data_IF_079119755555
#
_entry.id   IF_079119755555
#
_cell.length_a   1.000
_cell.length_b   1.000
_cell.length_c   1.000
_cell.angle_alpha   90.00
_cell.angle_beta   90.00
_cell.angle_gamma   90.00
#
_symmetry.space_group_name_H-M   'P 1'
#
loop_
_entity.id
_entity.type
_entity.pdbx_description
1 polymer ?
#
# COMPACT_ATOMS: atom_id res chain seq x y z
N UNK A 1 -12.66 5.95 13.88
CA UNK A 1 -12.32 6.07 12.63
C UNK A 1 -11.60 5.18 12.25
N UNK A 2 -11.03 4.32 12.70
CA UNK A 2 -10.33 3.04 11.91
C UNK A 2 -11.03 2.01 11.43
N UNK A 3 -11.99 1.67 12.42
CA UNK A 3 -12.76 0.71 11.98
C UNK A 3 -13.72 0.92 10.78
N UNK A 4 -14.26 2.01 10.45
CA UNK A 4 -14.74 2.80 9.32
C UNK A 4 -14.35 2.69 8.38
N UNK A 5 -13.20 3.06 8.17
CA UNK A 5 -12.24 2.92 6.66
C UNK A 5 -11.79 1.26 6.62
N UNK A 6 -11.37 0.37 7.45
CA UNK A 6 -11.47 -0.74 6.92
C UNK A 6 -12.97 -1.95 7.09
N UNK A 7 -14.14 -0.83 7.38
CA UNK A 7 -15.41 -1.67 6.71
C UNK A 7 -15.45 -0.83 5.01
N UNK A 8 -15.05 0.34 4.92
CA UNK A 8 -15.27 1.07 3.91
C UNK A 8 -13.80 -0.06 2.35
N UNK A 9 -12.92 -0.34 3.36
CA UNK A 9 -11.73 -1.25 2.74
C UNK A 9 -12.09 -2.55 1.90
N UNK A 10 -13.10 -3.37 3.02
CA UNK A 10 -13.91 -4.49 2.75
C UNK A 10 -15.24 -4.59 1.88
N UNK A 11 -16.03 -2.95 1.91
CA UNK A 11 -16.69 -2.73 0.51
C UNK A 11 -16.63 -2.83 -0.39
N UNK A 12 -15.17 -2.02 -0.89
CA UNK A 12 -14.36 -1.48 -2.09
C UNK A 12 -14.00 -2.93 -2.86
N UNK A 13 -13.32 -4.30 -1.32
CA UNK A 13 -13.09 -5.29 -1.71
C UNK A 13 -14.33 -6.23 -2.43
N UNK A 14 -15.41 -6.05 -1.96
CA UNK A 14 -16.50 -6.66 -2.44
C UNK A 14 -16.64 -6.35 -4.12
N UNK A 15 -16.59 -4.69 -4.41
CA UNK A 15 -16.60 -4.73 -5.48
C UNK A 15 -15.53 -5.10 -6.52
N UNK A 16 -14.20 -5.12 -6.61
CA UNK A 16 -12.99 -5.75 -6.97
C UNK A 16 -13.23 -6.94 -7.12
N UNK A 17 -14.22 -7.86 -5.62
CA UNK A 17 -13.99 -9.15 -6.21
C UNK A 17 -15.37 -9.85 -7.14
N UNK A 18 -16.71 -8.87 -7.38
CA UNK A 18 -17.25 -8.75 -8.05
C UNK A 18 -16.84 -8.69 -10.11
N UNK A 19 -15.41 -7.95 -9.65
CA UNK A 19 -15.13 -8.08 -11.49
C UNK A 19 -14.33 -9.14 -11.39
N UNK A 20 -13.10 -9.44 -10.10
CA UNK A 20 -12.62 -10.89 -10.34
C UNK A 20 -13.27 -12.13 -10.62
N UNK A 21 -14.69 -12.34 -9.96
CA UNK A 21 -15.42 -13.54 -9.75
C UNK A 21 -16.10 -13.94 -11.32
N UNK A 22 -15.77 -12.59 -12.21
CA UNK A 22 -16.34 -12.53 -13.42
C UNK A 22 -17.93 -12.36 -13.61
N UNK A 23 -18.69 -11.52 -12.24
CA UNK A 23 -20.22 -11.16 -12.19
C UNK A 23 -20.42 -10.00 -12.71
N UNK A 24 -18.89 -9.39 -13.25
CA UNK A 24 -18.73 -7.94 -14.52
C UNK A 24 -17.85 -7.89 -15.13
N UNK A 25 -18.05 -7.27 -16.68
CA UNK A 25 -16.83 -7.53 -17.12
C UNK A 25 -15.48 -6.66 -16.71
N UNK A 26 -14.42 -6.95 -16.84
CA UNK A 26 -13.01 -6.50 -16.43
C UNK A 26 -12.70 -5.20 -17.34
N UNK A 27 -13.09 -5.15 -18.33
CA UNK A 27 -12.32 -3.86 -19.11
C UNK A 27 -11.57 -3.15 -19.08
N UNK A 28 -10.51 -4.04 -19.23
CA UNK A 28 -9.00 -3.50 -19.00
C UNK A 28 -8.76 -2.45 -20.09
N UNK A 29 -8.29 -1.05 -19.62
CA UNK A 29 -7.87 0.10 -21.04
C UNK A 29 -6.62 0.04 -19.93
N UNK A 30 -5.97 0.95 -21.13
CA UNK A 30 -4.37 1.56 -20.72
C UNK A 30 -4.52 3.12 -20.19
N UNK A 31 -3.51 3.17 -19.03
CA UNK A 31 -3.37 4.85 -18.54
C UNK A 31 -2.67 5.48 -19.68
N UNK A 32 -2.56 7.14 -19.41
CA UNK A 32 -1.63 7.24 -20.13
C UNK A 32 0.24 7.36 -19.71
N UNK A 33 -0.16 6.92 -18.71
CA UNK A 33 1.60 6.19 -18.24
C UNK A 33 1.33 4.93 -18.59
N UNK A 34 0.83 4.43 -19.89
CA UNK A 34 0.54 3.00 -20.12
C UNK A 34 0.35 2.00 -19.18
N UNK A 35 -0.02 2.16 -18.04
CA UNK A 35 -0.44 1.05 -17.11
C UNK A 35 -1.40 0.95 -17.26
N UNK A 36 -2.05 -0.66 -16.70
CA UNK A 36 -3.46 -1.19 -17.00
C UNK A 36 -4.54 -0.23 -15.97
N UNK A 37 -5.79 -0.10 -16.58
CA UNK A 37 -6.70 -0.13 -15.33
C UNK A 37 -7.89 -1.11 -15.74
N UNK A 38 -8.65 -1.27 -14.65
CA UNK A 38 -9.63 -2.21 -14.92
C UNK A 38 -11.38 -1.37 -14.44
N UNK A 39 -12.53 -2.38 -14.49
CA UNK A 39 -13.68 -1.78 -14.08
C UNK A 39 -13.79 -2.03 -12.94
N UNK A 40 -12.68 -2.95 -12.20
CA UNK A 40 -12.62 -3.50 -10.74
C UNK A 40 -11.77 -1.88 -9.94
N UNK A 41 -10.61 -1.48 -10.48
CA UNK A 41 -10.35 0.09 -9.98
C UNK A 41 -11.15 1.28 -9.94
N UNK A 42 -12.15 1.37 -10.81
CA UNK A 42 -12.72 2.33 -10.79
C UNK A 42 -14.26 1.83 -9.84
N UNK A 43 -14.58 1.14 -9.76
CA UNK A 43 -15.66 0.32 -8.91
C UNK A 43 -15.42 0.05 -7.35
N UNK A 44 -14.22 0.10 -7.23
CA UNK A 44 -13.26 0.78 -5.85
C UNK A 44 -13.41 1.81 -5.46
N UNK A 45 -12.79 2.67 -6.85
CA UNK A 45 -12.69 3.48 -6.82
C UNK A 45 -13.91 4.72 -6.13
N UNK A 46 -14.92 4.55 -6.58
CA UNK A 46 -16.20 5.14 -6.34
C UNK A 46 -16.34 4.90 -4.84
N UNK A 47 -16.83 3.62 -4.13
CA UNK A 47 -17.04 3.05 -3.16
C UNK A 47 -16.02 3.96 -1.92
N UNK A 48 -15.00 4.04 -2.30
CA UNK A 48 -14.02 4.69 -1.36
C UNK A 48 -14.25 6.06 -1.25
N UNK A 49 -14.13 7.01 -2.60
CA UNK A 49 -14.43 8.29 -2.20
C UNK A 49 -15.71 8.80 -2.00
N UNK A 50 -17.15 8.32 -2.47
CA UNK A 50 -18.26 8.69 -1.81
C UNK A 50 -18.43 8.18 0.18
N UNK A 51 -18.09 6.80 0.43
CA UNK A 51 -17.56 6.63 2.06
C UNK A 51 -16.59 7.39 2.28
N UNK A 52 -15.65 8.05 2.19
CA UNK A 52 -14.75 8.90 2.94
C UNK A 52 -15.24 10.74 3.30
N UNK A 53 -15.63 10.99 1.77
CA UNK A 53 -16.51 12.09 1.62
C UNK A 53 -17.72 12.12 2.63
N UNK A 54 -18.26 11.10 2.75
CA UNK A 54 -19.28 10.61 3.81
C UNK A 54 -18.94 11.00 5.32
N UNK A 55 -17.59 10.21 5.70
CA UNK A 55 -17.21 9.78 7.11
C UNK A 55 -16.92 11.09 7.32
N UNK A 56 -15.62 11.74 6.29
CA UNK A 56 -14.87 13.01 6.78
C UNK A 56 -14.97 14.14 5.46
N UNK A 57 -16.42 14.81 5.61
CA UNK A 57 -16.70 15.77 4.40
C UNK A 57 -15.74 16.96 4.28
N UNK A 58 -14.76 17.27 5.20
CA UNK A 58 -13.88 18.37 5.36
C UNK A 58 -12.59 17.88 4.99
N UNK A 59 -12.28 16.64 4.82
CA UNK A 59 -10.69 15.90 4.54
C UNK A 59 -10.71 15.54 3.28
N UNK A 60 -9.92 16.53 2.31
CA UNK A 60 -9.69 15.97 0.52
C UNK A 60 -9.36 14.66 0.40
N UNK A 61 -9.30 14.37 -0.74
CA UNK A 61 -8.96 13.04 -1.32
C UNK A 61 -8.23 12.92 -2.19
N UNK A 62 -7.01 12.60 -1.97
CA UNK A 62 -6.36 12.21 -3.22
C UNK A 62 -6.11 10.89 -3.63
N UNK A 63 -7.13 10.16 -5.10
CA UNK A 63 -6.87 8.85 -5.43
C UNK A 63 -6.07 8.44 -6.78
N UNK A 64 -5.20 7.60 -6.71
CA UNK A 64 -4.90 7.14 -7.87
C UNK A 64 -5.49 7.11 -9.48
N UNK A 65 -6.91 6.95 -8.96
CA UNK A 65 -7.56 6.96 -10.26
C UNK A 65 -8.36 8.26 -11.20
N UNK A 66 -8.01 9.20 -10.09
CA UNK A 66 -8.79 10.40 -9.86
C UNK A 66 -8.02 11.83 -9.44
N UNK A 67 -6.85 11.51 -9.59
CA UNK A 67 -5.79 12.20 -8.67
C UNK A 67 -6.37 14.48 -8.57
N UNK A 68 -5.98 15.33 -7.54
CA UNK A 68 -6.57 16.33 -8.00
C UNK A 68 -5.45 17.08 -8.38
N UNK A 69 -5.43 18.24 -9.27
CA UNK A 69 -4.71 18.96 -9.93
C UNK A 69 -3.28 20.04 -8.42
N UNK A 70 -2.32 20.02 -9.35
CA UNK A 70 -1.30 20.24 -8.22
C UNK A 70 -1.86 21.52 -7.16
N UNK A 71 -2.75 22.50 -8.71
CA UNK A 71 -2.96 24.06 -8.07
C UNK A 71 -3.98 23.69 -6.34
N UNK A 72 -5.00 22.75 -6.93
CA UNK A 72 -6.07 22.25 -5.86
C UNK A 72 -5.21 21.62 -4.21
N UNK A 73 -4.24 20.81 -4.45
CA UNK A 73 -3.96 20.01 -3.46
C UNK A 73 -2.67 20.65 -3.13
N UNK A 74 -1.56 21.59 -3.43
CA UNK A 74 -0.19 21.76 -3.24
C UNK A 74 -0.39 22.46 -1.42
N UNK A 75 -1.36 22.93 -0.79
CA UNK A 75 -1.39 23.60 0.69
C UNK A 75 -1.91 22.46 1.19
N UNK A 76 -2.47 21.09 0.80
CA UNK A 76 -3.06 20.34 1.87
C UNK A 76 -2.06 20.00 3.00
N UNK A 77 -2.87 20.11 4.24
CA UNK A 77 -1.90 19.34 5.51
C UNK A 77 -2.73 17.96 5.68
N UNK A 78 -3.89 17.75 5.67
CA UNK A 78 -4.62 17.01 6.08
C UNK A 78 -5.24 16.33 4.88
N UNK A 79 -5.01 15.13 4.64
CA UNK A 79 -5.90 14.40 2.96
C UNK A 79 -5.73 13.20 3.62
N UNK A 80 -6.64 12.46 2.88
CA UNK A 80 -6.77 10.34 2.41
C UNK A 80 -6.18 10.52 0.94
N UNK A 81 -5.17 9.69 1.04
CA UNK A 81 -4.22 8.88 0.00
C UNK A 81 -4.36 7.95 -0.72
N UNK A 82 -5.04 7.49 -1.51
CA UNK A 82 -5.88 5.85 -1.92
C UNK A 82 -4.89 5.39 -3.06
N UNK A 83 -5.22 4.05 -3.08
CA UNK A 83 -4.93 3.45 -4.17
C UNK A 83 -5.99 2.39 -4.25
N UNK A 84 -6.98 2.64 -4.69
CA UNK A 84 -8.24 1.96 -4.92
C UNK A 84 -8.09 0.15 -5.39
N UNK A 85 -7.10 -0.41 -6.28
CA UNK A 85 -6.41 -1.20 -6.55
C UNK A 85 -5.18 -1.29 -6.45
N UNK A 86 -4.26 -1.89 -5.63
CA UNK A 86 -2.83 -1.53 -5.99
C UNK A 86 -1.98 -3.18 -6.41
N UNK A 87 -1.64 -3.25 -7.81
CA UNK A 87 -1.36 -5.03 -8.03
C UNK A 87 -2.34 -4.89 -9.09
N UNK A 88 -2.58 -3.73 -10.09
CA UNK A 88 -3.65 -4.36 -11.29
C UNK A 88 -2.96 -4.90 -12.06
N UNK A 89 -1.53 -5.30 -12.11
CA UNK A 89 -0.90 -6.56 -13.10
C UNK A 89 -1.62 -7.84 -12.61
N UNK A 90 -1.37 -7.58 -10.72
CA UNK A 90 -1.64 -9.11 -9.84
C UNK A 90 -3.01 -9.37 -10.32
N UNK A 91 -3.57 -8.67 -10.56
CA UNK A 91 -5.30 -8.65 -10.72
C UNK A 91 -5.68 -9.39 -12.00
N UNK A 92 -5.13 -8.91 -12.87
CA UNK A 92 -5.02 -9.54 -14.41
C UNK A 92 -4.97 -10.66 -14.52
N UNK A 93 -3.81 -11.32 -13.86
CA UNK A 93 -2.51 -12.45 -13.88
C UNK A 93 -3.42 -13.55 -13.12
N UNK A 94 -4.37 -12.91 -11.81
CA UNK A 94 -5.16 -13.33 -10.95
C UNK A 94 -4.11 -14.39 -10.10
N UNK A 95 -3.37 -13.73 -9.47
CA UNK A 95 -2.74 -14.47 -8.56
C UNK A 95 -3.42 -14.37 -7.23
N UNK A 96 -4.14 -13.00 -6.55
CA UNK A 96 -4.30 -12.91 -5.81
C UNK A 96 -3.53 -11.34 -4.69
N UNK A 97 -2.55 -11.05 -5.42
CA UNK A 97 -1.68 -10.27 -4.74
C UNK A 97 -2.06 -8.90 -5.10
N UNK A 98 -3.05 -8.63 -4.63
CA UNK A 98 -3.84 -6.83 -5.05
C UNK A 98 -4.64 -6.40 -4.03
N UNK A 99 -4.30 -5.35 -3.25
CA UNK A 99 -4.93 -4.40 -2.47
C UNK A 99 -5.67 -3.34 -2.41
N UNK A 100 -6.44 -3.06 -1.48
CA UNK A 100 -7.13 -1.87 -1.23
C UNK A 100 -6.47 -0.92 -0.36
N UNK A 101 -5.71 0.12 -0.90
CA UNK A 101 -4.68 0.76 -0.20
C UNK A 101 -5.81 2.27 0.31
N UNK A 102 -5.70 2.32 1.74
CA UNK A 102 -6.44 4.16 2.09
C UNK A 102 -5.41 4.10 3.09
N UNK A 103 -4.74 5.56 3.17
CA UNK A 103 -4.18 6.47 4.23
C UNK A 103 -4.81 7.60 4.54
N UNK A 104 -4.53 8.12 5.80
CA UNK A 104 -4.78 9.38 6.67
C UNK A 104 -3.77 9.85 6.55
N UNK A 105 -2.97 10.99 5.48
CA UNK A 105 -2.02 12.21 5.82
C UNK A 105 -2.06 13.08 6.68
N UNK A 106 -1.32 13.64 7.62
CA UNK A 106 -0.90 15.03 8.39
C UNK A 106 0.04 15.31 8.59
N UNK A 107 0.55 16.75 7.66
CA UNK A 107 1.72 17.03 8.11
C UNK A 107 2.68 16.16 7.29
N UNK A 108 2.36 15.56 6.23
CA UNK A 108 3.59 14.59 5.49
C UNK A 108 3.64 13.45 6.32
N UNK A 109 2.64 12.72 7.79
CA UNK A 109 3.10 11.27 7.70
C UNK A 109 1.44 10.71 7.86
N UNK A 110 1.90 9.49 7.48
CA UNK A 110 0.16 8.92 7.53
C UNK A 110 0.08 8.25 8.72
N UNK A 111 -0.89 8.82 9.31
CA UNK A 111 -1.08 8.85 10.49
C UNK A 111 -2.35 7.86 11.10
N UNK A 112 -2.80 7.03 9.91
CA UNK A 112 -3.87 5.99 10.04
C UNK A 112 -3.22 5.26 8.47
N UNK A 113 -3.66 3.81 8.42
CA UNK A 113 -3.34 3.13 7.22
C UNK A 113 -4.28 1.58 7.27
N UNK A 114 -4.95 1.73 6.16
CA UNK A 114 -5.41 0.34 6.18
C UNK A 114 -5.17 -0.24 4.79
N UNK A 115 -4.88 -1.25 5.00
CA UNK A 115 -4.31 -2.51 3.77
C UNK A 115 -5.57 -3.33 3.45
N UNK A 116 -5.81 -3.99 2.14
CA UNK A 116 -6.96 -4.90 2.03
C UNK A 116 -6.87 -5.97 1.33
N UNK A 117 -6.38 -7.43 1.63
CA UNK A 117 -6.57 -8.06 0.59
C UNK A 117 -7.54 -9.14 0.01
N UNK A 118 -8.48 -8.61 -0.54
CA UNK A 118 -9.85 -9.47 -0.86
C UNK A 118 -9.38 -10.69 -1.35
N UNK A 119 -8.76 -10.90 -2.09
CA UNK A 119 -8.54 -12.43 -2.37
C UNK A 119 -8.29 -13.58 -0.96
N UNK A 120 -7.76 -12.83 -0.15
CA UNK A 120 -6.80 -13.93 0.92
C UNK A 120 -7.60 -13.54 1.86
N UNK A 121 -8.61 -12.50 1.62
CA UNK A 121 -9.59 -11.64 3.44
C UNK A 121 -8.99 -11.49 4.19
N UNK A 122 -7.87 -10.62 4.48
CA UNK A 122 -6.93 -10.28 5.45
C UNK A 122 -6.59 -8.74 5.46
N UNK A 123 -6.93 -8.19 6.26
CA UNK A 123 -7.03 -6.66 6.73
C UNK A 123 -5.63 -6.57 7.54
N UNK A 124 -5.09 -5.46 7.27
CA UNK A 124 -3.79 -5.05 7.84
C UNK A 124 -4.15 -3.05 8.06
N UNK A 125 -4.27 -2.94 9.52
CA UNK A 125 -4.77 -1.51 10.05
C UNK A 125 -3.96 -1.15 10.54
N UNK A 126 -3.82 0.26 10.92
CA UNK A 126 -2.79 0.85 11.96
C UNK A 126 -3.49 2.32 11.99
N UNK A 127 -3.21 3.18 13.39
CA UNK A 127 -3.69 4.18 13.65
C UNK A 127 -3.28 3.99 15.53
N UNK A 128 -3.16 5.82 15.81
CA UNK A 128 -1.71 5.71 17.11
C UNK A 128 -0.62 4.94 17.49
N UNK A 129 -0.16 4.40 16.44
CA UNK A 129 1.41 4.06 16.76
C UNK A 129 0.88 2.24 17.43
N UNK A 130 -0.40 1.89 16.63
CA UNK A 130 -0.38 0.23 16.83
C UNK A 130 -0.90 -0.01 15.42
N UNK A 131 -0.64 -1.85 15.50
CA UNK A 131 -0.78 -2.01 13.73
C UNK A 131 -1.50 -3.56 14.41
N UNK A 132 -2.38 -3.55 13.53
CA UNK A 132 -3.29 -5.04 13.39
C UNK A 132 -3.71 -5.57 12.31
N UNK A 133 -3.46 -7.47 12.50
CA UNK A 133 -3.83 -7.93 11.34
C UNK A 133 -5.36 -8.72 11.63
N UNK A 134 -6.28 -8.33 10.80
CA UNK A 134 -7.13 -9.11 11.06
C UNK A 134 -7.56 -10.49 9.67
N UNK A 135 -7.63 -11.70 10.46
CA UNK A 135 -7.80 -13.11 8.97
C UNK A 135 -8.56 -13.48 10.31
N UNK A 136 -9.70 -14.16 8.83
CA UNK A 136 -10.85 -15.27 9.79
C UNK A 136 -11.96 -14.64 10.80
N UNK A 137 -11.62 -12.95 10.71
CA UNK A 137 -12.37 -12.87 11.66
C UNK A 137 -11.71 -12.61 13.22
N UNK A 138 -10.50 -12.96 13.29
CA UNK A 138 -9.95 -12.73 14.20
C UNK A 138 -8.62 -11.68 14.25
N UNK A 139 -9.03 -10.35 14.95
CA UNK A 139 -8.03 -9.68 15.06
C UNK A 139 -6.75 -9.30 15.96
N UNK A 140 -5.67 -8.86 15.38
CA UNK A 140 -4.63 -9.75 16.20
C UNK A 140 -3.70 -8.10 16.39
N UNK A 141 -3.06 -7.29 17.44
CA UNK A 141 -2.47 -6.68 17.35
C UNK A 141 -0.57 -7.29 16.70
N UNK A 142 -0.16 -6.68 15.79
CA UNK A 142 1.24 -7.23 15.33
C UNK A 142 2.29 -6.43 15.22
N UNK A 143 3.72 -6.68 15.52
CA UNK A 143 4.59 -6.08 15.66
C UNK A 143 6.04 -6.83 14.85
N UNK A 144 7.13 -6.08 14.31
CA UNK A 144 8.38 -6.33 13.88
C UNK A 144 8.56 -7.70 14.66
N UNK A 145 9.75 -8.60 13.74
CA UNK A 145 10.54 -9.27 14.77
C UNK A 145 12.00 -9.76 14.16
N UNK A 146 12.87 -9.65 14.81
CA UNK A 146 14.14 -10.11 14.45
C UNK A 146 14.50 -11.67 13.86
N UNK A 147 15.11 -12.05 13.32
CA UNK A 147 15.70 -13.00 12.57
C UNK A 147 16.86 -13.31 12.02
N UNK A 148 17.65 -14.01 12.23
CA UNK A 148 18.89 -14.26 11.68
C UNK A 148 19.03 -15.79 10.69
N UNK A 149 19.66 -15.72 9.40
CA UNK A 149 19.74 -14.67 8.59
C UNK A 149 18.32 -13.98 8.34
N UNK A 150 18.17 -12.56 7.85
CA UNK A 150 16.86 -11.82 7.24
C UNK A 150 16.10 -12.54 6.32
N UNK A 151 15.18 -12.78 6.51
CA UNK A 151 14.29 -12.85 5.27
C UNK A 151 13.81 -11.51 4.57
N UNK A 152 14.38 -11.52 3.75
CA UNK A 152 14.30 -10.27 2.54
C UNK A 152 13.00 -10.09 1.44
N UNK A 153 11.88 -9.51 1.24
CA UNK A 153 10.59 -9.49 0.47
C UNK A 153 11.17 -8.32 -0.54
N UNK A 154 11.20 -9.23 -1.42
CA UNK A 154 11.00 -8.36 -2.88
C UNK A 154 9.86 -8.44 -3.90
N UNK A 155 9.57 -7.27 -4.55
CA UNK A 155 8.85 -7.24 -5.58
C UNK A 155 8.55 -8.70 -6.87
N UNK A 156 7.85 -8.66 -6.99
CA UNK A 156 7.53 -10.22 -8.35
C UNK A 156 7.97 -9.68 -9.38
N UNK A 157 7.31 -8.58 -9.63
CA UNK A 157 7.90 -7.58 -11.12
C UNK A 157 9.21 -7.03 -11.20
N UNK A 158 10.19 -7.13 -10.13
CA UNK A 158 11.37 -6.00 -10.65
C UNK A 158 12.65 -6.89 -9.64
N UNK A 159 12.41 -8.21 -9.55
CA UNK A 159 13.27 -9.05 -8.51
C UNK A 159 14.56 -9.04 -9.45
N UNK A 160 14.64 -8.89 -10.72
CA UNK A 160 16.07 -8.75 -11.45
C UNK A 160 16.59 -7.20 -11.95
N UNK A 161 16.11 -6.50 -10.73
CA UNK A 161 16.49 -5.27 -10.90
C UNK A 161 18.30 -5.13 -10.54
N UNK A 162 19.03 -4.58 -11.08
CA UNK A 162 20.82 -4.85 -10.94
C UNK A 162 21.55 -4.17 -9.33
N UNK A 163 20.25 -3.17 -9.36
CA UNK A 163 20.87 -2.15 -7.91
C UNK A 163 20.24 -3.11 -6.79
N UNK A 164 19.14 -4.07 -6.71
CA UNK A 164 18.80 -4.95 -5.94
C UNK A 164 19.43 -6.12 -5.75
N UNK A 165 20.10 -6.35 -6.37
CA UNK A 165 21.18 -7.73 -6.59
C UNK A 165 22.38 -7.59 -6.08
N UNK A 166 23.04 -5.70 -6.62
CA UNK A 166 24.04 -5.58 -5.72
C UNK A 166 23.95 -5.32 -4.12
N UNK A 167 22.72 -4.75 -3.93
CA UNK A 167 22.01 -4.55 -2.52
C UNK A 167 22.54 -5.63 -1.82
N UNK A 168 21.68 -6.85 -2.14
CA UNK A 168 21.61 -8.18 -1.85
C UNK A 168 22.82 -8.81 -1.72
N UNK A 169 23.73 -8.60 -2.82
CA UNK A 169 25.43 -9.14 -2.50
C UNK A 169 25.68 -8.77 -1.08
N UNK A 170 25.83 -6.94 -1.03
CA UNK A 170 26.35 -6.64 0.12
C UNK A 170 25.72 -6.97 1.28
N UNK A 171 24.61 -7.50 1.45
CA UNK A 171 23.98 -7.23 2.55
C UNK A 171 24.68 -8.83 3.73
N UNK A 172 24.82 -9.46 2.51
CA UNK A 172 25.81 -10.81 3.56
C UNK A 172 24.53 -11.93 3.16
N UNK A 173 24.36 -12.82 4.54
CA UNK A 173 23.58 -13.80 4.64
C UNK A 173 21.81 -13.15 4.87
N UNK A 174 21.24 -14.06 3.83
CA UNK A 174 19.74 -13.67 3.79
C UNK A 174 18.97 -14.44 3.11
N UNK A 175 17.63 -14.94 2.91
CA UNK A 175 16.85 -15.82 2.48
C UNK A 175 16.02 -14.67 1.59
N UNK A 176 15.26 -15.16 0.85
CA UNK A 176 14.54 -13.73 -0.36
C UNK A 176 13.05 -14.47 -0.31
N UNK A 177 12.09 -13.51 -0.72
CA UNK A 177 10.69 -14.13 -1.12
C UNK A 177 10.12 -12.90 -1.79
N UNK A 178 8.60 -13.36 -2.61
CA UNK A 178 8.65 -12.38 -3.41
C UNK A 178 7.03 -12.06 -3.17
N UNK A 179 5.97 -11.30 -3.27
CA UNK A 179 4.64 -11.29 -2.62
C UNK A 179 4.46 -9.27 -3.41
N UNK A 180 3.14 -9.49 -4.46
CA UNK A 180 2.80 -8.73 -4.83
C UNK A 180 2.62 -6.83 -4.41
N UNK A 181 2.37 -6.31 -4.88
CA UNK A 181 1.41 -4.80 -3.87
C UNK A 181 2.03 -5.02 -2.75
N UNK A 182 1.60 -3.51 -1.43
CA UNK A 182 1.65 -3.25 -0.25
C UNK A 182 1.72 -4.68 0.75
N UNK A 183 1.28 -5.71 0.29
CA UNK A 183 1.73 -6.98 1.01
C UNK A 183 3.36 -6.87 1.72
N UNK A 184 4.18 -6.48 0.96
CA UNK A 184 5.56 -6.55 1.17
C UNK A 184 5.64 -5.39 2.78
N UNK A 185 5.06 -4.20 2.72
CA UNK A 185 5.09 -3.34 4.10
C UNK A 185 4.55 -4.44 4.96
N UNK A 186 3.43 -5.10 4.58
CA UNK A 186 2.65 -5.88 6.00
C UNK A 186 3.40 -7.35 6.17
N UNK A 187 3.91 -7.91 5.48
CA UNK A 187 5.02 -8.78 5.73
C UNK A 187 6.34 -8.78 6.80
N UNK A 188 6.97 -7.19 6.92
CA UNK A 188 7.69 -6.50 7.73
C UNK A 188 6.76 -6.70 8.85
N UNK A 189 5.97 -5.83 8.92
CA UNK A 189 4.81 -5.59 9.71
C UNK A 189 4.81 -6.65 11.31
N UNK A 190 4.42 -7.86 10.15
CA UNK A 190 3.76 -8.79 10.90
C UNK A 190 4.89 -9.80 11.68
N UNK A 191 5.95 -9.34 11.23
CA UNK A 191 7.55 -9.76 12.00
C UNK A 191 7.88 -11.49 10.66
N UNK A 192 7.23 -11.31 9.41
CA UNK A 192 7.49 -12.67 8.70
C UNK A 192 9.13 -12.28 7.88
N UNK A 193 8.66 -10.79 7.40
CA UNK A 193 9.92 -10.70 6.97
C UNK A 193 10.78 -9.08 7.96
N UNK A 194 12.38 -8.91 7.46
CA UNK A 194 12.71 -8.21 8.17
C UNK A 194 13.37 -6.89 7.61
N UNK A 195 13.29 -7.25 5.84
CA UNK A 195 13.64 -6.59 4.79
C UNK A 195 12.49 -6.45 3.41
N UNK A 196 12.32 -4.88 2.98
CA UNK A 196 12.42 -5.05 1.83
C UNK A 196 12.20 -3.57 1.59
N UNK A 197 13.65 -3.47 0.50
CA UNK A 197 14.14 -2.84 -0.29
C UNK A 197 13.57 -2.41 -1.75
N UNK A 198 13.26 -1.23 -1.90
CA UNK A 198 12.92 -0.88 -3.46
C UNK A 198 13.95 -0.13 -3.96
N UNK A 199 14.34 0.20 -5.19
CA UNK A 199 14.76 0.76 -6.39
C UNK A 199 14.23 1.25 -7.36
N UNK A 200 12.66 0.20 -7.86
CA UNK A 200 12.09 1.16 -8.87
C UNK A 200 10.99 1.67 -8.45
N UNK A 201 10.63 2.41 -9.41
CA UNK A 201 9.47 3.99 -8.89
C UNK A 201 7.89 3.50 -8.46
N UNK A 202 7.75 3.97 -7.46
CA UNK A 202 6.97 3.87 -6.83
C UNK A 202 5.97 5.36 -6.57
N UNK A 203 5.11 5.00 -6.21
CA UNK A 203 3.94 6.25 -6.11
C UNK A 203 3.56 6.33 -4.83
N UNK A 204 3.25 7.51 -4.24
CA UNK A 204 2.64 7.83 -3.24
C UNK A 204 1.74 6.91 -2.58
N UNK A 205 0.31 6.68 -3.55
CA UNK A 205 -0.78 6.03 -3.32
C UNK A 205 -0.50 4.39 -3.11
N UNK A 206 0.87 3.97 -3.37
CA UNK A 206 1.79 2.84 -3.49
C UNK A 206 2.16 2.27 -1.66
N UNK A 207 2.58 3.16 -1.49
CA UNK A 207 3.00 3.14 0.10
C UNK A 207 2.56 4.02 1.00
N UNK A 208 1.62 4.66 0.97
CA UNK A 208 1.38 5.49 2.37
C UNK A 208 0.83 4.29 3.31
N UNK A 209 -0.24 3.69 2.83
CA UNK A 209 -1.34 2.92 3.62
C UNK A 209 -0.16 1.38 4.36
N UNK A 210 0.53 1.21 3.84
CA UNK A 210 1.67 -0.03 3.91
C UNK A 210 2.67 0.72 4.92
N UNK A 211 3.21 2.28 4.70
CA UNK A 211 4.27 2.49 5.28
C UNK A 211 3.33 3.21 7.31
N UNK A 212 1.95 3.59 6.88
CA UNK A 212 1.74 3.70 8.45
C UNK A 212 1.60 2.04 9.24
N UNK A 213 1.33 0.94 8.55
CA UNK A 213 1.18 -0.59 9.36
C UNK A 213 2.48 -0.87 9.56
N UNK A 214 3.75 -0.70 8.56
CA UNK A 214 5.26 -0.95 9.10
C UNK A 214 5.42 -0.40 10.01
N UNK A 215 5.18 1.23 9.98
CA UNK A 215 5.94 1.70 11.24
C UNK A 215 4.93 1.72 12.53
N UNK A 216 3.67 1.71 12.28
CA UNK A 216 3.14 1.05 13.39
C UNK A 216 3.65 -0.16 14.15
N UNK A 217 3.78 -0.77 13.61
CA UNK A 217 4.57 -2.42 14.09
C UNK A 217 6.04 -2.06 14.18
N UNK A 218 6.63 -1.08 14.30
CA UNK A 218 7.88 -0.91 15.17
C UNK A 218 9.46 -0.85 13.75
N UNK A 219 8.90 -0.94 12.44
CA UNK A 219 9.54 -0.93 11.07
C UNK A 219 9.77 0.19 11.16
N UNK A 220 10.78 0.97 10.44
CA UNK A 220 11.51 2.24 9.80
C UNK A 220 11.08 2.29 8.09
N UNK A 221 10.50 3.30 7.70
CA UNK A 221 10.45 3.17 6.30
C UNK A 221 11.72 4.59 5.94
N UNK A 222 12.63 4.28 5.41
CA UNK A 222 13.54 5.45 4.89
C UNK A 222 13.45 5.23 3.28
N UNK A 223 14.19 6.42 2.85
CA UNK A 223 14.59 6.33 1.88
C UNK A 223 15.90 6.34 1.68
N UNK A 224 16.79 6.14 0.49
CA UNK A 224 18.81 5.82 0.94
C UNK A 224 19.42 6.59 1.04
N UNK A 225 19.08 7.95 1.60
CA UNK A 225 19.51 8.74 2.66
C UNK A 225 19.57 8.81 3.78
N UNK A 226 18.23 7.73 4.51
CA UNK A 226 18.10 7.83 5.77
C UNK A 226 16.45 8.42 6.27
N UNK A 227 16.44 9.17 5.18
CA UNK A 227 15.59 10.21 5.96
C UNK A 227 13.88 9.22 5.62
N UNK A 228 13.17 9.51 6.91
CA UNK A 228 11.97 9.09 6.45
C UNK A 228 10.88 9.28 5.02
N UNK A 229 9.93 7.96 4.62
CA UNK A 229 9.22 8.80 3.41
C UNK A 229 8.11 9.94 3.72
N UNK A 230 8.20 10.65 2.95
CA UNK A 230 7.29 11.81 3.14
C UNK A 230 6.45 11.77 2.16
N UNK A 231 5.02 12.38 2.30
CA UNK A 231 4.24 12.88 1.93
C UNK A 231 3.28 14.01 2.15
N UNK A 232 4.04 14.74 1.97
CA UNK A 232 3.75 16.30 1.78
C UNK A 232 3.57 16.71 0.49
N UNK A 233 2.74 17.42 -0.06
CA UNK A 233 2.12 17.29 -1.37
C UNK A 233 3.89 18.08 -2.16
N UNK A 234 3.77 17.36 -3.18
CA UNK A 234 4.34 17.55 -4.75
C UNK A 234 3.69 17.33 -5.65
N UNK A 235 4.82 18.13 -6.47
CA UNK A 235 3.78 18.00 -7.79
C UNK A 235 4.11 16.29 -8.82
N UNK A 236 5.05 16.39 -8.15
CA UNK A 236 5.21 14.74 -8.82
C UNK A 236 4.93 13.73 -7.69
N UNK A 237 4.08 12.55 -8.14
CA UNK A 237 3.76 11.73 -7.05
C UNK A 237 4.47 10.48 -7.11
N UNK A 238 5.46 10.27 -7.53
CA UNK A 238 7.00 9.77 -7.16
C UNK A 238 7.84 9.71 -5.89
N UNK A 239 7.61 8.26 -5.11
CA UNK A 239 8.61 8.24 -4.04
C UNK A 239 9.99 8.20 -4.63
N UNK A 240 10.56 8.63 -4.07
CA UNK A 240 12.12 8.13 -4.20
C UNK A 240 12.24 6.47 -3.89
N UNK A 241 13.91 5.97 -4.27
CA UNK A 241 13.75 4.42 -3.25
C UNK A 241 14.28 4.61 -2.60
N UNK A 242 13.36 3.15 -1.21
CA UNK A 242 13.35 3.00 0.23
C UNK A 242 13.47 1.75 0.64
N UNK A 243 13.70 1.65 1.79
CA UNK A 243 13.72 0.43 2.27
C UNK A 243 13.05 0.72 3.41
N UNK A 244 12.43 -0.51 3.74
CA UNK A 244 11.15 -1.07 4.99
C UNK A 244 12.43 -1.45 5.29
N UNK A 245 12.33 -1.92 6.39
CA UNK A 245 13.88 -2.52 8.06
C UNK A 245 13.16 -2.63 9.12
N UNK A 246 13.77 -3.54 10.25
CA UNK A 246 13.36 -3.57 11.26
C UNK A 246 14.62 -2.89 12.01
N UNK A 247 15.76 -2.71 11.22
CA UNK A 247 17.06 -2.37 11.61
C UNK A 247 17.36 -0.89 11.45
#
# INVERSE_FOLDING_TARGET
MLEQVCQLARNAGDAIMEVYDGKQPMDVASKKDDSPVTAADIAAHKVIISGLLALTPDIPVLSEEDPPAWEVRQHWQRYWLVDPLDGTKEFIKRNGEFTVNIALIENGRPILGVVYAPVMKVMYSAEKGKAWKEECGVRKQIQVRDARPPLVVISRSHGNDPELQEYLEQLGEHQTTSIGSSLKFCLVAEGQAQLYPRFGPTSTWDTAAGHAVASAAGAHVHDWQGRTLDYTPRESFLNPGFRVSIY
#
